data_IF_595533002455
#
_entry.id   IF_595533002455
#
_cell.length_a   1.000
_cell.length_b   1.000
_cell.length_c   1.000
_cell.angle_alpha   90.00
_cell.angle_beta   90.00
_cell.angle_gamma   90.00
#
_symmetry.space_group_name_H-M   'P 1'
#
loop_
_entity.id
_entity.type
_entity.pdbx_description
1 polymer ?
#
# COMPACT_ATOMS: atom_id res chain seq x y z
N UNK A 1 2.31 -17.06 0.11
CA UNK A 1 2.75 -15.98 1.34
C UNK A 1 4.14 -16.38 2.13
N UNK A 2 4.51 -18.16 2.46
CA UNK A 2 5.95 -18.37 2.84
C UNK A 2 6.40 -19.10 1.74
N UNK A 3 7.58 -18.78 1.06
CA UNK A 3 8.03 -19.26 0.28
C UNK A 3 9.22 -19.90 1.32
N UNK A 4 9.87 -21.40 1.60
CA UNK A 4 11.31 -21.29 2.16
C UNK A 4 12.21 -20.80 1.84
N UNK A 5 12.31 -20.21 0.25
CA UNK A 5 13.49 -19.45 -0.46
C UNK A 5 13.73 -18.35 0.25
N UNK A 6 12.98 -17.60 0.90
CA UNK A 6 13.09 -16.15 1.33
C UNK A 6 13.69 -16.34 3.06
N UNK A 7 13.62 -17.23 3.40
CA UNK A 7 14.24 -17.36 4.74
C UNK A 7 13.48 -16.66 5.58
N UNK A 8 12.54 -15.98 5.43
CA UNK A 8 11.68 -15.09 5.82
C UNK A 8 9.71 -14.87 5.80
N UNK A 9 9.57 -15.08 7.09
CA UNK A 9 7.99 -15.43 7.78
C UNK A 9 7.57 -14.21 8.10
N UNK A 10 6.63 -13.05 7.64
CA UNK A 10 5.99 -12.41 7.72
C UNK A 10 4.70 -12.41 8.69
N UNK A 11 4.29 -12.05 9.63
CA UNK A 11 3.70 -12.01 10.45
C UNK A 11 2.87 -10.60 10.60
N UNK A 12 1.53 -10.42 10.71
CA UNK A 12 1.07 -8.87 11.13
C UNK A 12 0.18 -9.60 12.14
N UNK A 13 0.74 -8.33 13.38
CA UNK A 13 0.33 -8.36 14.65
C UNK A 13 -0.32 -6.95 15.09
N UNK A 14 -0.96 -7.07 16.12
CA UNK A 14 -1.17 -5.53 16.91
C UNK A 14 -2.33 -4.93 15.97
N UNK A 15 -3.20 -6.06 16.57
CA UNK A 15 -4.61 -5.70 15.75
C UNK A 15 -5.77 -4.92 16.11
N UNK A 16 -5.20 -3.84 17.21
CA UNK A 16 -5.67 -2.90 18.57
C UNK A 16 -6.75 -2.26 17.57
N UNK A 17 -6.41 -1.73 16.40
CA UNK A 17 -6.74 -0.21 15.67
C UNK A 17 -7.38 -1.20 13.85
N UNK A 18 -7.48 -2.57 14.23
CA UNK A 18 -8.22 -3.34 12.91
C UNK A 18 -9.56 -2.65 12.80
N UNK A 19 -9.89 -3.30 11.59
CA UNK A 19 -11.74 -3.52 11.58
C UNK A 19 -12.06 -5.00 11.22
N UNK A 20 -12.69 -5.67 11.46
CA UNK A 20 -12.64 -7.31 11.45
C UNK A 20 -14.37 -7.22 11.26
N UNK A 21 -15.14 -8.10 9.93
CA UNK A 21 -15.98 -8.71 10.08
C UNK A 21 -16.05 -9.82 9.80
N UNK A 22 -16.58 -10.65 10.66
CA UNK A 22 -17.23 -12.39 10.91
C UNK A 22 -18.08 -12.67 9.96
N UNK A 23 -18.85 -12.10 9.46
CA UNK A 23 -20.12 -12.42 8.78
C UNK A 23 -20.97 -13.19 9.81
N UNK A 24 -21.20 -12.91 10.73
CA UNK A 24 -22.51 -13.46 12.10
C UNK A 24 -23.00 -12.33 12.06
N UNK A 25 -23.02 -11.22 12.07
CA UNK A 25 -23.72 -10.03 12.13
C UNK A 25 -22.85 -8.50 13.11
N UNK A 26 -21.70 -9.08 13.62
CA UNK A 26 -20.67 -7.78 14.00
C UNK A 26 -19.96 -7.57 13.48
N UNK A 27 -19.60 -6.45 13.33
CA UNK A 27 -18.26 -5.57 13.06
C UNK A 27 -17.98 -4.89 14.08
N UNK A 28 -16.52 -5.60 14.28
CA UNK A 28 -15.34 -5.54 15.04
C UNK A 28 -14.34 -4.47 15.09
N UNK A 29 -14.59 -3.04 15.67
CA UNK A 29 -13.50 -2.23 15.39
C UNK A 29 -13.41 -1.15 16.35
N UNK A 30 -12.34 -0.32 16.88
CA UNK A 30 -11.86 0.10 17.85
C UNK A 30 -12.14 1.48 17.31
N UNK A 31 -12.21 3.05 17.94
CA UNK A 31 -12.32 4.07 17.62
C UNK A 31 -10.95 4.69 17.37
N UNK A 32 -10.58 5.97 17.13
CA UNK A 32 -9.43 6.50 16.92
C UNK A 32 -8.99 7.66 18.37
N UNK A 33 -7.92 7.40 18.99
CA UNK A 33 -7.73 8.74 20.03
C UNK A 33 -7.46 10.02 18.72
N UNK A 34 -7.83 11.09 18.96
CA UNK A 34 -7.53 12.46 18.16
C UNK A 34 -6.01 12.42 18.20
N UNK A 35 -5.35 12.52 19.12
CA UNK A 35 -3.66 12.56 19.44
C UNK A 35 -2.84 12.19 18.83
N UNK A 36 -3.73 10.94 17.92
CA UNK A 36 -2.94 9.93 16.57
C UNK A 36 -3.02 10.89 15.39
N UNK A 37 -3.93 12.05 15.41
CA UNK A 37 -3.74 12.49 14.26
C UNK A 37 -3.51 14.12 13.66
N UNK A 38 -2.64 14.28 15.44
CA UNK A 38 -1.61 15.36 15.52
C UNK A 38 -0.31 15.29 15.06
N UNK A 39 -0.15 13.77 15.16
CA UNK A 39 1.42 13.61 14.84
C UNK A 39 2.11 13.60 13.97
N UNK A 40 3.52 13.90 14.24
CA UNK A 40 4.29 14.48 13.12
C UNK A 40 5.62 14.33 13.01
N UNK A 41 6.30 14.41 11.81
CA UNK A 41 7.64 13.78 11.64
C UNK A 41 8.20 12.26 11.37
N UNK A 42 6.54 11.37 10.79
CA UNK A 42 7.00 10.04 10.34
C UNK A 42 5.91 10.63 9.16
N UNK A 43 5.81 9.92 8.19
CA UNK A 43 4.66 9.51 6.94
C UNK A 43 3.84 8.68 7.15
N UNK A 44 4.10 7.85 8.43
CA UNK A 44 3.22 7.12 9.52
C UNK A 44 1.63 8.03 9.86
N UNK A 45 2.11 9.08 9.84
CA UNK A 45 1.04 10.22 10.67
C UNK A 45 0.58 10.71 9.77
N UNK A 46 0.48 10.88 7.99
CA UNK A 46 0.09 11.46 7.49
C UNK A 46 -1.05 10.42 6.80
N UNK A 47 -0.51 8.63 6.77
CA UNK A 47 -1.25 7.72 6.79
C UNK A 47 -3.01 7.48 7.84
N UNK A 48 -2.60 7.87 8.72
CA UNK A 48 -3.51 8.43 9.59
C UNK A 48 -5.12 9.09 9.18
N UNK A 49 -4.18 10.38 8.53
CA UNK A 49 -4.76 11.83 7.97
C UNK A 49 -5.37 11.17 7.17
N UNK A 50 -5.03 10.48 5.96
CA UNK A 50 -5.52 9.96 4.44
C UNK A 50 -6.42 9.14 4.90
N UNK A 51 -6.60 8.22 6.19
CA UNK A 51 -7.67 6.90 6.21
C UNK A 51 -8.78 7.64 7.05
N UNK A 52 -8.37 8.86 7.71
CA UNK A 52 -9.57 9.40 8.60
C UNK A 52 -10.05 10.11 6.75
N UNK A 53 -9.15 11.07 6.44
CA UNK A 53 -10.10 11.24 4.98
C UNK A 53 -10.89 10.48 4.28
N UNK A 54 -10.19 9.41 3.79
CA UNK A 54 -11.32 8.21 2.90
C UNK A 54 -12.28 8.46 3.88
N UNK A 55 -12.41 7.53 5.04
CA UNK A 55 -13.67 7.57 5.81
C UNK A 55 -14.44 8.22 6.18
N UNK A 56 -14.33 9.38 6.19
CA UNK A 56 -15.06 10.24 6.71
C UNK A 56 -15.37 9.79 7.92
N UNK A 57 -14.69 9.22 9.11
CA UNK A 57 -14.13 9.72 9.91
C UNK A 57 -15.26 8.29 10.37
N UNK A 58 -15.59 7.71 9.67
CA UNK A 58 -16.42 6.39 9.66
C UNK A 58 -15.91 5.48 10.16
N UNK A 59 -15.54 4.93 10.97
CA UNK A 59 -14.20 3.63 11.14
C UNK A 59 -15.02 2.27 11.28
N UNK A 60 -16.44 2.25 11.24
CA UNK A 60 -17.23 0.74 11.02
C UNK A 60 -17.37 0.32 9.64
N UNK A 61 -16.98 1.24 9.00
CA UNK A 61 -17.42 0.93 7.58
C UNK A 61 -15.96 0.04 6.82
N UNK A 62 -16.13 -0.36 5.83
CA UNK A 62 -15.37 -1.41 5.12
C UNK A 62 -15.04 -0.56 4.39
N UNK A 63 -13.75 -0.19 4.44
CA UNK A 63 -12.54 1.10 3.55
C UNK A 63 -11.07 0.40 3.12
N UNK A 64 -10.94 -0.17 1.89
CA UNK A 64 -10.05 -1.80 1.68
C UNK A 64 -8.94 -0.26 1.18
N UNK A 65 -9.42 0.20 1.11
CA UNK A 65 -8.11 0.93 0.64
C UNK A 65 -6.74 1.98 1.55
N UNK A 66 -7.37 1.58 3.37
CA UNK A 66 -6.72 1.84 4.06
C UNK A 66 -5.35 0.74 4.12
N UNK A 67 -5.71 -0.61 3.75
CA UNK A 67 -4.88 -1.76 3.88
C UNK A 67 -3.83 -0.95 2.88
N UNK A 68 -3.93 -0.42 1.21
CA UNK A 68 -2.93 0.12 0.20
C UNK A 68 -2.04 1.31 0.65
N UNK A 69 -3.01 2.32 1.92
CA UNK A 69 -1.87 3.46 2.39
C UNK A 69 -0.87 2.95 3.36
N UNK A 70 -1.34 1.67 4.16
CA UNK A 70 -0.02 1.29 4.94
C UNK A 70 0.62 0.06 3.70
N UNK A 71 0.57 -0.38 3.04
CA UNK A 71 1.06 -0.99 1.68
C UNK A 71 2.19 0.34 1.23
N UNK A 72 1.93 1.09 1.06
CA UNK A 72 2.28 2.49 0.57
C UNK A 72 3.67 2.54 1.63
N UNK A 73 3.25 2.64 2.67
CA UNK A 73 3.91 3.25 3.60
C UNK A 73 4.88 2.32 4.16
N UNK A 74 4.82 1.05 4.42
CA UNK A 74 5.65 -0.27 4.49
C UNK A 74 7.00 -0.36 2.97
N UNK A 75 6.29 -0.18 1.97
CA UNK A 75 7.21 -0.16 0.89
C UNK A 75 8.24 1.15 1.07
N UNK A 76 7.94 2.64 0.96
CA UNK A 76 8.60 3.64 1.41
C UNK A 76 9.46 3.59 2.61
N UNK A 77 9.35 2.62 3.50
CA UNK A 77 9.93 2.25 4.69
C UNK A 77 11.16 1.45 4.33
N UNK A 78 10.85 0.61 4.07
CA UNK A 78 11.54 -0.47 2.80
C UNK A 78 12.64 0.19 2.20
N UNK A 79 12.01 0.85 1.12
CA UNK A 79 13.30 1.80 0.09
C UNK A 79 13.84 2.87 0.91
N UNK A 80 13.68 3.64 1.80
CA UNK A 80 14.32 4.90 2.44
C UNK A 80 14.75 4.53 3.53
N UNK A 81 14.27 3.73 4.71
CA UNK A 81 14.59 3.75 6.18
C UNK A 81 15.39 2.39 6.38
N UNK A 82 15.33 1.50 5.69
CA UNK A 82 16.28 0.31 6.27
C UNK A 82 17.53 0.29 5.76
N UNK A 83 18.63 1.47 4.78
CA UNK A 83 19.49 1.43 4.42
C UNK A 83 19.42 0.73 3.60
N UNK A 84 19.01 0.06 2.59
CA UNK A 84 19.11 -0.86 1.24
C UNK A 84 19.80 -0.20 0.53
N UNK A 85 20.95 -0.76 0.04
CA UNK A 85 21.73 0.02 -1.16
C UNK A 85 20.82 -0.38 -2.61
N UNK A 86 21.01 0.73 -2.98
CA UNK A 86 20.85 0.04 -4.33
C UNK A 86 21.54 -0.49 -5.07
N UNK A 87 20.71 -2.08 -5.90
CA UNK A 87 21.78 -2.32 -6.63
C UNK A 87 22.78 -2.04 -7.16
N UNK A 88 24.47 -2.44 -7.16
CA UNK A 88 25.57 -1.89 -8.25
C UNK A 88 24.76 -2.14 -9.57
N UNK A 89 25.05 -0.81 -10.44
CA UNK A 89 24.72 -1.34 -11.99
C UNK A 89 25.83 -2.45 -12.93
N UNK A 90 27.00 -3.01 -12.26
CA UNK A 90 27.96 -4.01 -12.46
C UNK A 90 28.26 -4.62 -11.95
N UNK A 91 27.52 -6.63 -11.87
CA UNK A 91 28.75 -7.06 -12.51
C UNK A 91 28.05 -8.37 -13.29
N UNK A 92 28.55 -8.73 -14.84
CA UNK A 92 28.02 -9.92 -15.44
C UNK A 92 28.01 -11.32 -15.06
N UNK A 93 27.92 -11.56 -13.56
CA UNK A 93 28.26 -12.54 -12.85
C UNK A 93 27.59 -12.61 -11.66
N UNK A 94 26.55 -12.02 -11.60
CA UNK A 94 25.78 -12.36 -10.15
C UNK A 94 25.58 -14.00 -9.86
N UNK A 95 26.22 -14.83 -9.03
CA UNK A 95 25.49 -16.10 -8.47
C UNK A 95 24.37 -16.02 -8.27
N UNK A 96 23.95 -17.30 -8.59
CA UNK A 96 22.11 -17.47 -8.87
C UNK A 96 21.41 -17.16 -7.66
N UNK A 97 20.68 -16.68 -7.65
CA UNK A 97 20.02 -16.29 -6.25
C UNK A 97 19.83 -17.43 -6.06
N UNK A 98 19.65 -17.36 -4.25
CA UNK A 98 19.07 -18.79 -3.80
C UNK A 98 17.13 -18.32 -3.64
N UNK A 99 17.29 -17.62 -4.24
CA UNK A 99 15.64 -16.82 -4.55
C UNK A 99 14.69 -16.87 -5.42
N UNK A 100 15.67 -17.22 -6.59
CA UNK A 100 15.48 -17.34 -8.23
C UNK A 100 15.52 -16.15 -8.72
N UNK A 101 15.47 -14.70 -8.09
CA UNK A 101 15.49 -13.58 -8.32
C UNK A 101 16.37 -12.79 -7.72
N UNK A 102 17.62 -12.29 -8.38
CA UNK A 102 18.42 -11.34 -8.00
C UNK A 102 18.60 -10.25 -7.25
N UNK A 103 19.07 -9.72 -6.39
CA UNK A 103 18.68 -8.38 -5.45
C UNK A 103 18.27 -7.21 -6.56
N UNK A 104 18.61 -6.85 -7.56
CA UNK A 104 18.15 -5.86 -8.49
C UNK A 104 16.75 -6.17 -9.03
N UNK A 105 16.36 -7.10 -9.33
CA UNK A 105 14.78 -7.54 -9.48
C UNK A 105 14.22 -7.41 -8.20
N UNK A 106 14.43 -7.75 -7.05
CA UNK A 106 13.59 -7.25 -6.02
C UNK A 106 13.37 -5.70 -5.97
N UNK A 107 14.68 -4.94 -5.95
CA UNK A 107 14.85 -3.80 -5.88
C UNK A 107 13.86 -3.04 -7.09
N UNK A 108 14.06 -3.63 -8.19
CA UNK A 108 13.45 -2.88 -9.11
C UNK A 108 11.54 -3.40 -8.79
N UNK A 109 11.08 -4.69 -8.43
CA UNK A 109 10.39 -4.83 -8.09
C UNK A 109 9.70 -3.69 -6.80
N UNK A 110 10.27 -3.40 -6.06
CA UNK A 110 10.13 -2.50 -4.79
C UNK A 110 9.54 -1.21 -5.70
N UNK A 111 10.40 -1.00 -6.36
CA UNK A 111 10.21 0.37 -6.81
C UNK A 111 8.75 0.63 -7.76
N UNK A 112 8.71 0.05 -8.23
CA UNK A 112 7.21 -0.61 -9.20
C UNK A 112 6.51 -0.36 -8.06
N UNK A 113 6.11 -1.33 -7.25
CA UNK A 113 5.22 -1.32 -5.97
C UNK A 113 5.52 0.29 -5.83
N UNK A 114 6.08 0.92 -5.16
CA UNK A 114 5.73 2.22 -4.60
C UNK A 114 5.13 2.97 -5.46
N UNK A 115 5.50 2.95 -6.68
CA UNK A 115 4.77 3.61 -8.06
C UNK A 115 3.71 3.49 -8.04
N UNK A 116 3.12 2.43 -8.18
CA UNK A 116 1.69 1.47 -8.30
C UNK A 116 0.80 2.03 -7.39
N UNK A 117 1.23 1.94 -5.71
CA UNK A 117 0.61 2.31 -4.59
C UNK A 117 0.78 4.12 -5.01
N UNK A 118 1.67 4.98 -5.12
CA UNK A 118 1.62 6.25 -4.82
C UNK A 118 -0.10 6.52 -5.58
N UNK A 119 -0.01 6.05 -6.82
CA UNK A 119 -1.42 6.58 -7.81
C UNK A 119 -2.56 6.39 -7.12
N UNK A 120 -2.83 5.58 -6.32
CA UNK A 120 -4.05 5.53 -5.03
C UNK A 120 -4.13 6.56 -4.03
N UNK A 121 -2.94 6.89 -3.82
CA UNK A 121 -2.34 7.99 -2.71
C UNK A 121 -2.67 9.28 -3.19
N UNK A 122 -2.12 9.22 -4.78
CA UNK A 122 -2.50 10.96 -5.35
C UNK A 122 -3.95 11.06 -5.68
N UNK A 123 -4.75 10.03 -5.98
CA UNK A 123 -5.94 10.14 -6.56
C UNK A 123 -6.31 10.66 -5.08
N UNK A 124 -6.37 9.49 -3.65
CA UNK A 124 -7.25 10.18 -2.77
C UNK A 124 -7.08 11.53 -2.54
N UNK A 125 -5.97 12.24 -2.77
CA UNK A 125 -5.20 13.28 -2.54
C UNK A 125 -6.07 14.45 -3.26
N UNK A 126 -6.17 14.09 -4.81
CA UNK A 126 -6.78 14.98 -5.46
C UNK A 126 -7.82 15.23 -5.26
N UNK A 127 -8.84 13.76 -4.88
CA UNK A 127 -10.45 13.41 -4.57
C UNK A 127 -10.75 14.87 -3.37
N UNK A 128 -9.47 15.16 -2.24
CA UNK A 128 -9.80 16.10 -1.45
C UNK A 128 -9.51 17.65 -1.60
N UNK A 129 -9.32 17.76 -3.29
CA UNK A 129 -9.23 19.27 -3.67
C UNK A 129 -9.99 20.04 -3.37
N UNK A 130 -10.19 21.30 -3.05
CA UNK A 130 -11.07 21.87 -3.24
C UNK A 130 -11.23 22.07 -4.62
N UNK A 131 -12.12 22.14 -5.06
CA UNK A 131 -12.71 22.10 -6.46
C UNK A 131 -12.68 23.75 -7.32
N UNK A 132 -12.05 23.92 -7.60
CA UNK A 132 -12.40 25.32 -8.19
C UNK A 132 -12.81 25.41 -9.46
N UNK A 133 -14.16 25.66 -9.58
CA UNK A 133 -15.50 26.16 -10.34
C UNK A 133 -14.54 25.83 -11.67
N UNK A 134 -15.12 24.70 -12.43
CA UNK A 134 -14.48 24.22 -13.60
C UNK A 134 -16.04 24.15 -14.18
N UNK A 135 -17.12 24.73 -15.24
CA UNK A 135 -18.14 24.16 -15.98
C UNK A 135 -17.88 22.62 -16.35
N UNK A 136 -19.20 21.96 -16.06
CA UNK A 136 -19.15 20.15 -16.24
C UNK A 136 -19.21 20.08 -17.63
N UNK A 137 -18.84 19.58 -18.53
CA UNK A 137 -18.69 18.90 -19.46
C UNK A 137 -18.72 17.67 -19.43
N UNK A 138 -19.47 16.79 -19.44
CA UNK A 138 -19.99 15.36 -19.48
C UNK A 138 -18.92 14.62 -20.92
N UNK A 139 -17.50 14.25 -20.64
CA UNK A 139 -16.90 13.50 -21.57
C UNK A 139 -16.76 12.11 -20.47
N UNK A 140 -17.41 11.60 -21.56
CA UNK A 140 -17.23 9.70 -20.85
C UNK A 140 -15.41 9.22 -21.41
N UNK A 141 -14.76 10.15 -21.12
CA UNK A 141 -13.17 9.80 -20.85
C UNK A 141 -13.08 8.61 -20.20
N UNK A 142 -12.36 7.69 -20.03
CA UNK A 142 -11.86 6.64 -19.47
C UNK A 142 -10.89 7.09 -18.24
N UNK A 143 -11.58 6.90 -17.25
CA UNK A 143 -10.66 7.57 -16.26
C UNK A 143 -9.69 6.85 -15.87
N UNK A 144 -8.68 7.64 -16.07
CA UNK A 144 -7.24 7.40 -15.64
C UNK A 144 -7.67 6.22 -14.44
N UNK A 145 -7.10 5.02 -15.04
CA UNK A 145 -7.28 4.14 -13.42
C UNK A 145 -6.76 4.38 -12.25
N UNK A 146 -7.52 4.87 -11.66
CA UNK A 146 -7.20 4.80 -10.41
C UNK A 146 -6.68 3.70 -9.54
N UNK A 147 -5.32 3.52 -8.91
CA UNK A 147 -4.13 2.01 -8.77
C UNK A 147 -5.06 1.70 -7.54
N UNK A 148 -4.32 0.26 -7.38
CA UNK A 148 -4.72 -0.37 -6.31
C UNK A 148 -5.99 0.41 -5.25
N UNK A 149 -7.32 -0.18 -5.45
CA UNK A 149 -8.11 0.16 -4.59
C UNK A 149 -8.44 -0.94 -3.01
N UNK A 150 -8.14 -2.30 -3.12
CA UNK A 150 -7.65 -3.32 -2.25
C UNK A 150 -6.39 -3.75 -2.00
N UNK A 151 -5.75 -4.44 -0.90
CA UNK A 151 -4.77 -5.28 -1.21
C UNK A 151 -4.85 -6.24 -2.07
N UNK A 152 -5.83 -6.76 -2.39
CA UNK A 152 -6.41 -7.87 -3.41
C UNK A 152 -5.71 -7.28 -5.19
N UNK A 153 -6.15 -6.21 -5.30
CA UNK A 153 -5.49 -5.98 -6.66
C UNK A 153 -3.86 -5.53 -6.42
N UNK A 154 -3.63 -5.35 -5.05
CA UNK A 154 -1.65 -5.66 -5.10
C UNK A 154 -1.43 -7.20 -4.98
N UNK A 155 -1.86 -7.68 -5.00
CA UNK A 155 -1.46 -9.00 -5.08
C UNK A 155 -1.74 -9.73 -6.19
N UNK A 156 -3.00 -9.34 -7.09
CA UNK A 156 -2.98 -9.51 -8.66
C UNK A 156 -1.95 -8.94 -9.38
N UNK A 157 -1.77 -7.58 -9.12
CA UNK A 157 -0.69 -6.82 -9.95
C UNK A 157 1.01 -7.80 -9.52
N UNK A 158 0.97 -8.60 -8.31
CA UNK A 158 2.24 -9.38 -8.01
C UNK A 158 2.21 -10.68 -8.90
N UNK A 159 1.01 -11.31 -8.55
CA UNK A 159 0.89 -12.62 -9.68
C UNK A 159 0.96 -12.66 -10.86
N UNK A 160 0.60 -11.55 -11.68
CA UNK A 160 0.69 -11.23 -12.98
C UNK A 160 1.71 -10.86 -13.52
N UNK A 161 3.23 -10.11 -12.68
CA UNK A 161 4.24 -10.03 -12.56
C UNK A 161 4.89 -11.29 -12.25
N UNK A 162 4.52 -12.09 -11.66
CA UNK A 162 5.16 -12.80 -11.43
C UNK A 162 6.04 -13.12 -10.22
N UNK A 163 5.89 -12.63 -9.37
CA UNK A 163 6.62 -11.85 -7.83
C UNK A 163 5.71 -12.82 -7.13
N UNK A 164 4.56 -13.34 -7.32
CA UNK A 164 4.06 -14.11 -6.19
C UNK A 164 3.64 -15.44 -6.61
N UNK A 165 3.26 -16.01 -5.91
CA UNK A 165 2.26 -17.53 -6.69
C UNK A 165 0.76 -17.08 -6.47
N UNK A 166 -0.27 -17.35 -7.23
CA UNK A 166 -1.25 -17.30 -6.97
C UNK A 166 -1.55 -18.88 -5.91
N UNK A 167 -2.26 -18.59 -4.56
CA UNK A 167 -2.62 -19.72 -3.74
C UNK A 167 -3.35 -20.77 -4.27
#
# INVERSE_FOLDING_TARGET
MDHPSAGVKATIIDLGLSRMDDGEDDTHWTPFDEEIFEGEGDYQFDVYRLMRQNNGNNWEAFRPLTNVLWLHYLTLKLLNSKHLRPPSASRKSAAPAALGYSERECYECLLEMESLLATSVDALKKAAAPRKGRRRTQASGHAAAAGPQHAGDVLECGVERGWVNAS
#
